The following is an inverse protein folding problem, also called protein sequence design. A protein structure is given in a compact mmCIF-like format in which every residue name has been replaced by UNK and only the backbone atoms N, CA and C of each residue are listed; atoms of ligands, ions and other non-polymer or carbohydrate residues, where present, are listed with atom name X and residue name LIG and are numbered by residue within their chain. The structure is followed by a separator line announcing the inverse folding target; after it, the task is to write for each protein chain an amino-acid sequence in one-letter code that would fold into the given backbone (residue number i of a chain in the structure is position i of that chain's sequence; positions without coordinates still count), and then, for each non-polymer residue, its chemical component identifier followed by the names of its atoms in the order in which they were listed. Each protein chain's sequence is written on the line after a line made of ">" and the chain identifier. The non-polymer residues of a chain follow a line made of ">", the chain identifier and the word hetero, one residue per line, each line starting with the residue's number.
data_IF_289188678935
#
_entry.id   IF_289188678935
#
_cell.length_a   1.000
_cell.length_b   1.000
_cell.length_c   1.000
_cell.angle_alpha   90.00
_cell.angle_beta   90.00
_cell.angle_gamma   90.00
#
_symmetry.space_group_name_H-M   'P 1'
#
loop_
_entity.id
_entity.type
_entity.pdbx_description
1 polymer ?
#
# COMPACT_ATOMS: atom_id res chain seq x y z
N UNK A 1 -3.26 -21.44 -11.12
CA UNK A 1 -2.78 -22.68 -10.68
C UNK A 1 -3.73 -23.12 -9.64
N UNK A 2 -4.26 -25.09 -10.05
CA UNK A 2 -4.64 -25.69 -8.98
C UNK A 2 -3.74 -26.29 -7.63
N UNK A 3 -2.90 -25.47 -7.15
CA UNK A 3 -1.72 -25.70 -6.14
C UNK A 3 -1.62 -24.75 -5.21
N UNK A 4 -1.06 -25.34 -3.66
CA UNK A 4 -0.70 -24.31 -2.43
C UNK A 4 0.30 -24.35 -2.57
N UNK A 5 1.30 -25.30 -3.11
CA UNK A 5 2.28 -25.94 -2.81
C UNK A 5 3.87 -24.66 -3.54
N UNK A 6 4.38 -24.26 -2.36
CA UNK A 6 5.33 -23.06 -3.45
C UNK A 6 6.61 -23.26 -4.49
N UNK A 7 7.11 -25.06 -4.04
CA UNK A 7 7.75 -25.06 -5.13
C UNK A 7 6.94 -25.52 -6.50
N UNK A 8 5.62 -26.40 -6.40
CA UNK A 8 4.87 -26.65 -7.84
C UNK A 8 4.79 -24.95 -8.49
N UNK A 9 4.50 -24.02 -7.49
CA UNK A 9 4.04 -22.70 -8.22
C UNK A 9 5.36 -22.22 -8.84
N UNK A 10 6.23 -22.18 -8.01
CA UNK A 10 7.14 -21.19 -8.68
C UNK A 10 7.97 -22.39 -9.93
N UNK A 11 7.93 -23.22 -10.10
CA UNK A 11 8.12 -24.18 -11.22
C UNK A 11 7.42 -24.65 -12.38
N UNK A 12 5.96 -23.66 -11.95
CA UNK A 12 5.10 -24.27 -13.06
C UNK A 12 5.43 -22.73 -13.51
N UNK A 13 5.33 -21.55 -12.56
CA UNK A 13 5.88 -20.34 -13.70
C UNK A 13 6.60 -20.20 -14.24
N UNK A 14 7.86 -20.64 -13.62
CA UNK A 14 9.57 -20.99 -14.51
C UNK A 14 8.89 -21.66 -16.10
N UNK A 15 8.32 -22.41 -16.06
CA UNK A 15 7.96 -23.61 -17.41
C UNK A 15 7.55 -22.58 -18.15
N UNK A 16 6.55 -21.82 -17.42
CA UNK A 16 5.18 -21.15 -18.80
C UNK A 16 6.52 -19.50 -19.07
N UNK A 17 6.90 -19.36 -18.25
CA UNK A 17 7.85 -17.81 -18.75
C UNK A 17 7.88 -17.41 -19.84
N UNK A 18 8.82 -18.34 -20.99
CA UNK A 18 9.06 -17.96 -21.95
C UNK A 18 7.95 -17.60 -23.13
N UNK A 19 7.01 -17.87 -22.73
CA UNK A 19 5.80 -16.60 -23.81
C UNK A 19 5.05 -15.57 -23.45
N UNK A 20 5.67 -15.20 -22.10
CA UNK A 20 5.05 -14.00 -21.43
C UNK A 20 6.31 -12.91 -21.01
N UNK A 21 6.28 -11.71 -21.30
CA UNK A 21 6.83 -10.30 -21.14
C UNK A 21 6.95 -10.21 -19.55
N UNK A 22 6.45 -10.47 -18.68
CA UNK A 22 6.22 -10.22 -17.24
C UNK A 22 5.46 -11.29 -16.71
N UNK A 23 5.81 -11.46 -15.55
CA UNK A 23 4.54 -12.22 -14.54
C UNK A 23 4.02 -11.16 -13.21
N UNK A 24 2.25 -10.98 -13.48
CA UNK A 24 1.63 -10.50 -12.36
C UNK A 24 1.49 -11.50 -11.66
N UNK A 25 1.69 -11.64 -9.95
CA UNK A 25 1.14 -12.52 -8.87
C UNK A 25 0.24 -11.87 -8.34
N UNK A 26 -0.98 -12.19 -7.96
CA UNK A 26 -2.00 -12.17 -7.68
C UNK A 26 -2.55 -13.46 -6.50
N UNK A 27 -3.94 -12.69 -5.58
CA UNK A 27 -4.26 -13.80 -4.33
C UNK A 27 -3.40 -15.00 -3.77
N UNK A 28 -2.31 -14.55 -3.92
CA UNK A 28 -1.63 -15.39 -2.80
C UNK A 28 -1.29 -14.83 -1.58
N UNK A 29 -1.59 -15.77 -0.62
CA UNK A 29 -1.71 -15.48 0.49
C UNK A 29 -0.47 -15.62 1.49
N UNK A 30 -0.18 -14.25 2.52
CA UNK A 30 1.11 -14.46 3.20
C UNK A 30 0.87 -15.84 4.23
N UNK A 31 2.29 -16.10 4.30
CA UNK A 31 3.15 -15.87 3.63
C UNK A 31 4.26 -16.09 2.56
N UNK A 32 3.51 -17.43 1.98
CA UNK A 32 3.79 -17.99 0.68
C UNK A 32 4.04 -17.22 -0.38
N UNK A 33 3.30 -15.79 -0.47
CA UNK A 33 3.52 -15.06 -1.72
C UNK A 33 4.85 -14.14 -1.56
N UNK A 34 5.56 -14.54 -0.59
CA UNK A 34 7.22 -13.67 -0.27
C UNK A 34 7.91 -14.76 -0.95
N UNK A 35 8.07 -15.80 -0.70
CA UNK A 35 8.82 -16.86 -1.02
C UNK A 35 8.76 -17.14 -2.59
N UNK A 36 7.98 -17.12 -3.02
CA UNK A 36 7.59 -17.43 -4.56
C UNK A 36 7.36 -16.34 -5.12
N UNK A 37 7.33 -14.82 -4.96
CA UNK A 37 8.18 -13.48 -5.45
C UNK A 37 9.57 -13.30 -5.62
N UNK A 38 10.07 -14.33 -4.45
CA UNK A 38 11.61 -13.76 -4.21
C UNK A 38 12.16 -14.47 -4.85
N UNK A 39 11.77 -16.20 -5.34
CA UNK A 39 12.41 -16.68 -6.17
C UNK A 39 12.07 -16.95 -7.92
N UNK A 40 11.00 -15.95 -8.03
CA UNK A 40 10.44 -15.86 -9.66
C UNK A 40 11.20 -14.75 -9.57
N UNK A 41 11.44 -14.05 -9.03
CA UNK A 41 12.29 -12.29 -9.54
C UNK A 41 13.89 -12.79 -9.23
N UNK A 42 14.46 -13.85 -8.51
CA UNK A 42 15.90 -14.46 -8.97
C UNK A 42 15.82 -15.45 -10.44
N UNK A 43 15.03 -16.41 -10.48
CA UNK A 43 14.52 -17.19 -11.58
C UNK A 43 14.59 -16.90 -12.92
N UNK A 44 13.80 -15.33 -12.66
CA UNK A 44 12.95 -15.14 -14.21
C UNK A 44 14.27 -14.00 -14.68
N UNK A 45 14.43 -13.84 -15.80
CA UNK A 45 14.40 -12.59 -16.67
C UNK A 45 13.45 -11.92 -17.40
N UNK A 46 12.33 -11.81 -16.55
CA UNK A 46 11.39 -11.20 -16.82
C UNK A 46 10.81 -10.78 -15.53
N UNK A 47 10.29 -9.54 -15.57
CA UNK A 47 10.01 -8.28 -14.12
C UNK A 47 8.71 -9.35 -13.69
N UNK A 48 8.79 -9.70 -12.63
CA UNK A 48 7.48 -10.32 -11.86
C UNK A 48 7.29 -9.09 -10.91
N UNK A 49 5.96 -9.02 -11.00
CA UNK A 49 5.25 -8.20 -9.90
C UNK A 49 4.13 -8.56 -9.07
N UNK A 50 3.81 -8.36 -7.71
CA UNK A 50 2.54 -8.40 -7.28
C UNK A 50 1.99 -7.67 -7.07
N UNK A 51 0.85 -7.74 -7.44
CA UNK A 51 -0.22 -6.91 -6.84
C UNK A 51 -0.91 -6.32 -6.06
N UNK A 52 -1.27 -7.28 -5.38
CA UNK A 52 -1.31 -6.91 -3.87
C UNK A 52 -0.67 -6.15 -2.65
N UNK A 53 0.67 -6.64 -2.69
CA UNK A 53 1.58 -6.15 -1.99
C UNK A 53 2.39 -3.88 -3.17
N UNK A 54 2.36 -4.38 -3.89
CA UNK A 54 3.23 -3.27 -4.60
C UNK A 54 2.24 -2.66 -5.05
N UNK A 55 0.96 -2.74 -6.06
CA UNK A 55 0.12 -2.18 -6.34
C UNK A 55 -0.56 -1.26 -5.29
N UNK A 56 -0.90 -2.37 -4.30
CA UNK A 56 -1.26 -1.28 -3.05
C UNK A 56 -1.03 -0.48 -2.25
N UNK A 57 0.40 -1.07 -2.12
CA UNK A 57 1.29 0.25 -1.58
C UNK A 57 1.69 1.59 -2.35
N UNK A 58 1.86 1.71 -3.82
CA UNK A 58 1.84 2.43 -4.83
C UNK A 58 0.72 3.45 -4.49
N UNK A 59 -0.71 2.72 -4.77
CA UNK A 59 -1.68 3.63 -4.83
C UNK A 59 -2.19 4.17 -3.58
N UNK A 60 -2.01 3.67 -2.35
CA UNK A 60 -2.05 4.82 -0.85
C UNK A 60 -0.77 5.34 -1.16
N UNK A 61 0.33 5.07 -1.19
CA UNK A 61 1.63 6.12 -1.08
C UNK A 61 0.54 7.43 -2.36
N UNK A 62 0.36 7.12 -3.70
CA UNK A 62 0.15 8.57 -4.61
C UNK A 62 -1.46 8.72 -3.93
N UNK A 63 -1.86 7.98 -3.00
CA UNK A 63 -3.54 8.90 -2.33
C UNK A 63 -2.92 9.90 -1.27
N UNK A 64 -2.09 9.14 -0.45
CA UNK A 64 -1.30 9.78 0.80
C UNK A 64 -0.94 11.27 0.73
N UNK A 65 -0.32 11.03 -0.61
CA UNK A 65 0.94 12.08 -1.37
C UNK A 65 -0.02 13.67 -1.03
N UNK A 66 -1.03 13.12 -1.93
CA UNK A 66 -2.12 14.33 -1.97
C UNK A 66 -2.93 14.33 -0.96
N UNK A 67 -3.53 13.66 -0.03
CA UNK A 67 -4.20 13.67 1.25
C UNK A 67 -3.28 14.78 1.82
N UNK A 68 -1.89 14.69 2.46
CA UNK A 68 -0.91 15.29 2.95
C UNK A 68 -0.53 16.35 2.10
N UNK A 69 -0.13 17.25 1.00
CA UNK A 69 -1.06 18.21 0.64
C UNK A 69 -1.99 18.61 0.75
N UNK A 70 -3.21 18.45 0.82
CA UNK A 70 -4.51 18.70 1.15
C UNK A 70 -4.30 19.64 2.65
N UNK A 71 -4.19 18.82 3.75
CA UNK A 71 -3.98 18.93 5.22
C UNK A 71 -2.64 19.59 5.43
N UNK A 72 -1.70 20.48 4.15
CA UNK A 72 -0.47 21.23 4.18
C UNK A 72 0.72 20.21 5.45
N UNK A 73 0.51 18.72 5.74
CA UNK A 73 1.52 18.29 6.63
C UNK A 73 2.18 17.39 5.47
N UNK A 74 3.67 17.27 6.35
CA UNK A 74 4.88 16.45 5.58
C UNK A 74 4.58 14.98 6.21
N UNK A 75 5.38 14.09 5.33
CA UNK A 75 5.07 12.52 5.84
C UNK A 75 6.07 11.94 6.77
N UNK A 76 7.14 13.01 7.00
CA UNK A 76 7.77 12.88 7.80
C UNK A 76 7.58 12.85 9.10
N UNK A 77 6.58 14.21 9.70
CA UNK A 77 6.35 14.26 10.50
C UNK A 77 4.75 14.27 11.09
N UNK A 78 4.06 13.22 10.58
CA UNK A 78 2.76 12.92 10.35
C UNK A 78 3.29 11.07 11.49
N UNK A 79 2.20 11.16 12.48
CA UNK A 79 2.01 9.82 13.29
C UNK A 79 1.63 8.79 12.48
N UNK A 80 1.54 7.70 11.53
CA UNK A 80 0.66 6.46 11.09
C UNK A 80 0.53 5.48 11.74
N UNK A 81 -0.97 5.24 12.01
CA UNK A 81 -1.35 3.66 12.77
C UNK A 81 -1.81 2.89 11.23
N UNK A 82 -1.08 1.41 11.21
CA UNK A 82 -1.34 0.66 10.19
C UNK A 82 -1.31 -0.84 10.69
N UNK A 83 -2.73 -0.28 10.18
CA UNK A 83 -3.39 -1.95 10.65
C UNK A 83 -3.78 -3.04 9.73
N UNK A 84 -2.66 -4.27 9.96
CA UNK A 84 -2.43 -5.29 8.90
C UNK A 84 -1.14 -4.98 8.72
N UNK A 85 -0.54 -5.85 9.15
CA UNK A 85 1.53 -6.14 8.35
C UNK A 85 1.60 -7.54 7.49
N UNK A 86 0.54 -7.85 7.06
CA UNK A 86 0.73 -8.96 6.46
C UNK A 86 1.58 -8.63 4.99
N UNK A 87 1.13 -8.99 3.75
CA UNK A 87 1.82 -9.00 2.21
C UNK A 87 1.68 -7.00 2.11
N UNK A 88 0.56 -6.64 1.58
CA UNK A 88 -0.12 -5.08 1.72
C UNK A 88 0.48 -4.03 2.84
N UNK A 89 0.53 -4.27 4.11
CA UNK A 89 0.58 -3.38 4.78
C UNK A 89 1.92 -3.43 4.87
N UNK A 90 3.07 -4.43 4.80
CA UNK A 90 4.57 -4.73 5.09
C UNK A 90 4.68 -3.69 3.85
N UNK A 91 4.55 -4.05 2.45
CA UNK A 91 4.73 -3.28 1.18
C UNK A 91 4.31 -1.47 1.38
N UNK A 92 3.53 -1.22 1.77
CA UNK A 92 3.14 -0.06 2.07
C UNK A 92 3.94 0.45 2.83
N UNK A 93 4.20 -0.12 4.46
CA UNK A 93 5.06 0.58 5.19
C UNK A 93 6.48 1.04 4.98
N UNK A 94 6.99 -0.64 4.18
CA UNK A 94 8.55 -0.26 3.23
C UNK A 94 8.26 1.09 2.46
N UNK A 95 7.72 1.07 1.44
CA UNK A 95 7.32 2.41 0.49
C UNK A 95 7.31 3.53 1.31
N UNK A 96 6.67 3.63 2.39
CA UNK A 96 6.22 5.24 3.06
C UNK A 96 7.61 5.49 3.20
N UNK A 97 7.91 4.41 4.10
CA UNK A 97 9.49 4.87 4.88
C UNK A 97 10.45 5.25 3.50
N UNK A 98 10.51 4.46 2.80
CA UNK A 98 11.22 5.00 1.28
C UNK A 98 11.05 6.59 1.22
N UNK A 99 9.88 6.57 0.90
CA UNK A 99 9.26 7.89 0.66
C UNK A 99 9.75 8.89 2.00
N UNK A 100 9.92 8.78 3.14
CA UNK A 100 10.17 9.27 4.38
C UNK A 100 9.84 9.52 5.60
N UNK A 101 8.59 8.73 5.68
CA UNK A 101 7.88 8.42 6.66
C UNK A 101 9.00 7.70 7.91
N UNK A 102 9.05 8.56 9.29
CA UNK A 102 9.45 8.29 9.75
C UNK A 102 8.79 7.76 11.61
N UNK A 103 7.27 7.62 11.51
CA UNK A 103 6.98 7.07 12.76
C UNK A 103 5.43 6.38 12.20
N UNK A 104 5.64 5.38 11.98
CA UNK A 104 4.53 3.99 11.35
C UNK A 104 4.52 3.12 12.84
N UNK A 105 3.08 3.14 13.66
CA UNK A 105 3.02 2.35 14.35
C UNK A 105 2.32 0.99 13.70
N UNK A 106 2.92 -0.11 13.64
CA UNK A 106 1.97 -1.22 12.86
C UNK A 106 1.43 -2.63 14.06
N UNK A 107 0.64 -2.72 13.71
CA UNK A 107 -0.34 -3.68 14.22
C UNK A 107 -0.56 -5.17 13.87
N UNK A 108 -0.85 -6.04 14.45
CA UNK A 108 -1.00 -7.66 13.67
C UNK A 108 -2.11 -8.07 14.17
N UNK A 109 -2.76 -9.39 14.55
CA UNK A 109 -3.61 -10.11 15.21
C UNK A 109 -3.21 -9.90 16.92
N UNK A 110 -1.78 -10.26 16.99
CA UNK A 110 -1.50 -10.32 18.47
C UNK A 110 -1.20 -9.09 19.22
N UNK A 111 -1.91 -8.12 18.28
CA UNK A 111 -1.78 -6.68 19.02
C UNK A 111 -0.59 -5.80 17.65
N UNK A 112 0.19 -5.05 19.28
CA UNK A 112 1.24 -3.73 18.36
C UNK A 112 2.64 -4.35 17.86
N UNK A 113 3.39 -4.23 17.15
CA UNK A 113 4.59 -4.62 17.05
C UNK A 113 5.90 -4.14 17.88
N UNK A 114 6.91 -4.31 17.97
CA UNK A 114 7.22 -2.94 19.20
C UNK A 114 9.50 -3.60 19.08
N UNK A 115 9.85 -2.70 19.63
CA UNK A 115 10.98 -3.31 19.41
C UNK A 115 11.73 -4.30 20.40
N UNK A 116 10.81 -4.42 20.90
CA UNK A 116 11.42 -5.17 22.30
C UNK A 116 11.07 -6.96 21.73
N UNK A 117 10.02 -7.51 20.95
CA UNK A 117 9.89 -8.08 20.62
C UNK A 117 10.76 -9.25 19.42
N UNK A 118 11.08 -10.49 19.79
CA UNK A 118 11.61 -11.38 18.25
C UNK A 118 10.94 -11.58 17.98
N UNK A 119 11.04 -12.06 16.48
CA UNK A 119 10.34 -12.85 15.59
C UNK A 119 11.16 -14.00 14.64
N UNK A 120 10.71 -14.44 14.07
CA UNK A 120 11.52 -15.37 13.05
C UNK A 120 10.79 -14.88 11.56
N UNK A 121 9.73 -14.13 11.64
CA UNK A 121 9.14 -13.92 10.46
C UNK A 121 9.80 -12.44 9.65
N UNK A 122 10.42 -12.67 8.81
CA UNK A 122 11.00 -11.58 8.16
C UNK A 122 10.21 -9.97 8.37
N UNK A 123 8.54 -10.11 7.75
CA UNK A 123 8.03 -9.13 7.87
C UNK A 123 7.92 -8.58 9.29
N UNK A 124 7.85 -9.54 10.55
CA UNK A 124 7.48 -8.69 11.26
C UNK A 124 8.96 -7.93 12.03
N UNK A 125 9.50 -8.85 11.65
CA UNK A 125 11.36 -8.04 11.91
C UNK A 125 11.50 -6.62 11.90
N UNK A 126 11.09 -6.69 9.92
CA UNK A 126 11.64 -5.49 9.61
C UNK A 126 10.28 -4.43 10.24
N UNK A 127 9.29 -4.62 10.91
CA UNK A 127 8.75 -4.05 11.43
C UNK A 127 9.20 -3.65 13.05
N UNK A 128 9.78 -4.68 13.66
CA UNK A 128 10.35 -4.51 14.62
C UNK A 128 11.86 -3.31 14.47
N UNK A 129 12.52 -3.39 13.55
CA UNK A 129 13.42 -2.64 13.05
C UNK A 129 13.53 -1.40 12.76
N UNK A 130 12.03 -1.33 12.37
CA UNK A 130 12.29 0.04 11.11
C UNK A 130 10.80 1.05 11.85
N UNK A 131 10.08 0.52 12.45
CA UNK A 131 8.97 0.78 12.81
C UNK A 131 9.01 1.30 14.42
N UNK A 132 7.73 2.34 15.03
CA UNK A 132 7.07 2.27 16.49
C UNK A 132 8.56 2.73 17.49
N UNK A 133 9.45 3.60 16.86
CA UNK A 133 11.08 3.71 17.59
C UNK A 133 10.35 4.70 18.92
N UNK A 134 9.03 5.18 18.90
CA UNK A 134 8.53 5.34 20.31
C UNK A 134 8.15 4.37 21.24
N UNK A 135 8.46 3.11 21.21
CA UNK A 135 8.50 1.82 21.79
C UNK A 135 6.49 1.68 22.45
N UNK A 136 6.05 1.99 21.39
CA UNK A 136 4.38 1.96 22.40
C UNK A 136 4.28 0.71 22.43
N UNK A 137 3.26 0.47 23.51
CA UNK A 137 2.89 -1.12 23.98
C UNK A 137 1.50 -0.89 24.66
N UNK A 138 0.42 -0.34 23.53
CA UNK A 138 -0.63 -0.30 23.83
C UNK A 138 -1.95 -1.05 22.56
N UNK A 139 -2.90 -0.63 22.93
CA UNK A 139 -4.02 -0.77 21.76
C UNK A 139 -4.20 -0.17 20.43
N UNK A 140 -4.82 -0.31 19.76
CA UNK A 140 -4.81 0.09 18.26
C UNK A 140 -5.28 1.58 18.78
N UNK A 141 -6.78 1.67 19.73
CA UNK A 141 -7.59 2.87 19.66
C UNK A 141 -6.58 3.85 20.67
N UNK A 142 -5.76 3.49 21.24
CA UNK A 142 -4.54 4.45 21.74
C UNK A 142 -3.45 4.37 21.27
N UNK A 143 -3.48 3.73 20.26
CA UNK A 143 -2.30 4.60 19.29
C UNK A 143 -2.84 5.53 18.51
N UNK A 144 -4.40 5.46 18.17
CA UNK A 144 -5.03 6.48 17.15
C UNK A 144 -5.50 7.83 17.83
N UNK A 145 -5.19 8.01 19.09
CA UNK A 145 -5.28 9.10 20.00
C UNK A 145 -4.13 10.09 19.49
N UNK A 146 -4.22 11.00 18.47
CA UNK A 146 -3.59 12.08 17.99
C UNK A 146 -2.57 12.00 17.08
N UNK A 147 -3.10 10.79 16.13
CA UNK A 147 -2.97 10.56 15.14
C UNK A 147 -3.47 11.01 14.16
N UNK A 148 -2.47 11.28 13.03
CA UNK A 148 -2.79 12.22 11.64
C UNK A 148 -3.17 11.05 10.76
N UNK A 149 -2.40 10.01 10.36
CA UNK A 149 -2.71 8.91 9.14
C UNK A 149 -3.29 7.65 10.06
N UNK A 150 -4.25 7.24 9.83
CA UNK A 150 -4.58 5.79 9.88
C UNK A 150 -4.79 4.92 8.22
N UNK A 151 -4.20 3.76 8.03
CA UNK A 151 -3.96 2.61 6.99
C UNK A 151 -4.44 1.60 7.73
N UNK A 152 -5.30 1.00 7.14
CA UNK A 152 -6.77 -0.33 7.56
C UNK A 152 -5.91 -1.20 5.82
N UNK A 153 -5.32 -2.05 6.18
CA UNK A 153 -4.83 -3.69 5.04
C UNK A 153 -5.82 -4.86 5.73
N UNK A 154 -6.71 -4.65 6.75
CA UNK A 154 -7.00 -6.22 7.83
C UNK A 154 -8.35 -6.62 7.57
N UNK A 155 -9.03 -6.29 8.59
CA UNK A 155 -10.66 -6.75 9.31
C UNK A 155 -11.10 -5.50 9.29
N UNK A 156 -12.60 -5.81 8.74
CA UNK A 156 -13.70 -5.13 8.91
C UNK A 156 -13.84 -5.07 9.92
N UNK A 157 -14.47 -3.58 10.47
CA UNK A 157 -14.92 -3.34 11.71
C UNK A 157 -14.54 -3.55 12.65
N UNK A 158 -12.94 -2.82 12.93
CA UNK A 158 -11.51 -2.73 13.96
C UNK A 158 -11.84 -1.92 14.76
N UNK A 159 -12.44 -0.82 14.27
CA UNK A 159 -12.71 0.38 14.42
C UNK A 159 -13.53 1.03 15.18
N UNK A 160 -13.93 1.98 15.93
CA UNK A 160 -15.43 2.23 16.63
C UNK A 160 -15.06 4.19 15.86
N UNK A 161 -16.40 5.52 16.11
CA UNK A 161 -16.33 5.83 15.79
C UNK A 161 -15.66 7.26 16.53
N UNK A 162 -14.98 6.72 18.04
CA UNK A 162 -14.44 7.22 19.03
C UNK A 162 -13.16 7.62 18.53
N UNK A 163 -12.73 6.22 18.12
CA UNK A 163 -11.18 6.42 18.03
C UNK A 163 -10.90 7.24 16.76
N UNK A 164 -11.84 7.81 15.64
CA UNK A 164 -11.39 8.18 14.09
C UNK A 164 -11.93 10.01 15.40
N UNK A 165 -12.80 9.94 16.24
CA UNK A 165 -12.57 11.26 17.08
C UNK A 165 -11.95 11.64 17.78
N UNK A 166 -10.69 10.56 18.33
CA UNK A 166 -9.52 11.05 19.12
C UNK A 166 -8.12 10.99 17.89
N UNK A 167 -8.48 11.36 16.93
CA UNK A 167 -7.35 11.74 15.92
C UNK A 167 -6.66 12.79 15.82
N UNK A 168 -6.01 12.90 15.60
CA UNK A 168 -5.58 14.56 15.40
C UNK A 168 -6.11 15.29 14.32
N UNK A 169 -6.84 16.91 14.53
CA UNK A 169 -7.18 17.14 13.54
C UNK A 169 -6.90 17.96 12.17
N UNK A 170 -7.47 17.42 11.15
CA UNK A 170 -7.22 17.14 9.98
C UNK A 170 -6.88 15.83 9.15
N UNK A 171 -7.14 14.69 10.30
CA UNK A 171 -6.93 13.47 9.72
C UNK A 171 -7.24 12.83 8.74
N UNK A 172 -6.32 11.75 8.40
CA UNK A 172 -5.89 10.78 7.49
C UNK A 172 -7.01 9.53 7.61
N UNK A 173 -8.07 9.21 7.18
CA UNK A 173 -8.79 7.54 7.22
C UNK A 173 -8.61 6.76 5.92
N UNK A 174 -7.51 5.95 5.34
CA UNK A 174 -7.59 4.96 4.96
C UNK A 174 -8.33 3.38 5.55
N UNK A 175 -9.38 3.22 5.17
CA UNK A 175 -10.07 1.88 5.43
C UNK A 175 -10.50 1.07 4.09
N UNK A 176 -9.24 0.12 4.11
CA UNK A 176 -9.14 -0.69 2.82
C UNK A 176 -9.29 -1.74 2.98
N UNK A 177 -9.77 -2.66 4.08
CA UNK A 177 -10.28 -4.24 3.71
C UNK A 177 -11.75 -3.80 3.16
N UNK A 178 -11.74 -5.27 2.29
CA UNK A 178 -12.85 -5.30 1.69
C UNK A 178 -13.65 -6.60 1.87
N UNK A 179 -14.75 -7.22 1.52
CA UNK A 179 -15.86 -5.60 1.29
C UNK A 179 -16.30 -4.69 2.02
N UNK A 180 -15.74 -4.89 3.50
CA UNK A 180 -16.71 -4.27 4.40
C UNK A 180 -15.22 -3.84 5.45
N UNK A 181 -15.24 -2.49 5.27
CA UNK A 181 -13.80 -1.46 5.72
C UNK A 181 -13.88 -1.77 6.97
N UNK A 182 -12.82 -1.44 7.90
CA UNK A 182 -12.45 -0.70 8.99
C UNK A 182 -12.97 -0.35 9.98
N UNK A 183 -13.53 0.42 9.10
CA UNK A 183 -14.70 1.76 10.04
C UNK A 183 -15.67 1.98 8.61
N UNK A 184 -17.05 2.00 9.43
CA UNK A 184 -18.08 2.56 8.45
C UNK A 184 -17.67 3.81 8.04
N UNK A 185 -17.25 4.04 6.59
CA UNK A 185 -16.81 4.83 5.85
C UNK A 185 -17.92 6.63 6.28
N UNK A 186 -18.91 6.47 6.48
CA UNK A 186 -20.09 7.60 6.82
C UNK A 186 -19.52 7.95 8.39
N UNK A 187 -19.18 6.93 8.97
CA UNK A 187 -18.92 7.75 10.85
C UNK A 187 -17.72 8.01 10.37
N UNK A 188 -16.55 7.08 9.51
CA UNK A 188 -14.99 8.27 9.68
C UNK A 188 -15.55 9.59 8.84
N UNK A 189 -16.48 9.80 8.15
CA UNK A 189 -16.08 11.57 7.48
C UNK A 189 -16.72 12.51 8.61
N UNK A 190 -17.53 12.31 9.63
CA UNK A 190 -18.12 13.01 10.93
C UNK A 190 -16.59 13.87 11.49
N UNK A 191 -15.59 13.23 11.44
CA UNK A 191 -14.53 13.47 12.76
C UNK A 191 -13.04 13.38 11.47
N UNK A 192 -12.66 12.47 10.70
CA UNK A 192 -11.44 12.85 9.61
C UNK A 192 -11.98 13.54 8.51
N UNK A 193 -10.96 14.59 8.57
CA UNK A 193 -10.99 15.14 6.57
C UNK A 193 -11.04 14.72 5.28
N UNK A 194 -10.02 13.65 5.31
CA UNK A 194 -9.64 12.84 4.04
C UNK A 194 -10.32 11.18 4.42
N UNK A 195 -10.95 10.79 3.79
CA UNK A 195 -11.21 9.39 4.07
C UNK A 195 -11.35 8.52 2.75
N UNK A 196 -10.51 7.53 2.41
CA UNK A 196 -10.26 6.61 1.31
C UNK A 196 -10.64 5.06 1.90
N UNK A 197 -11.26 4.19 0.55
CA UNK A 197 -11.74 3.18 0.77
C UNK A 197 -11.49 1.99 -0.48
N UNK A 198 -11.32 1.10 -0.38
CA UNK A 198 -10.94 -0.43 -1.63
C UNK A 198 -12.55 -0.12 -2.13
N UNK A 199 -13.48 0.24 -1.81
CA UNK A 199 -14.91 0.04 -2.24
C UNK A 199 -15.37 1.32 -3.74
N UNK A 200 -16.02 1.28 -4.52
CA UNK A 200 -16.42 1.64 -5.37
C UNK A 200 -17.51 2.58 -5.83
N UNK A 201 -18.49 2.38 -4.71
CA UNK A 201 -19.53 3.46 -4.14
C UNK A 201 -19.04 4.62 -3.37
N UNK A 202 -17.86 4.57 -2.77
CA UNK A 202 -17.15 5.75 -1.60
C UNK A 202 -16.49 6.42 -2.71
N UNK A 203 -16.37 7.87 -2.60
CA UNK A 203 -15.25 8.94 -3.24
C UNK A 203 -14.08 8.25 -2.72
N UNK A 204 -12.68 8.63 -3.06
CA UNK A 204 -11.31 8.24 -3.06
C UNK A 204 -11.10 6.60 -3.32
N UNK A 205 -11.46 5.86 -4.00
CA UNK A 205 -11.44 4.60 -3.94
C UNK A 205 -9.64 4.18 -4.39
N UNK A 206 -9.26 3.80 -3.44
CA UNK A 206 -7.72 2.93 -3.56
C UNK A 206 -8.02 1.90 -4.22
N UNK A 207 -7.80 1.17 -5.06
CA UNK A 207 -7.57 0.34 -6.42
C UNK A 207 -6.33 0.18 -7.10
N UNK A 208 -5.75 -0.84 -7.08
CA UNK A 208 -4.42 -1.64 -7.47
C UNK A 208 -4.45 -0.77 -9.23
N UNK A 209 -5.58 -1.73 -9.68
CA UNK A 209 -5.91 -0.94 -11.33
C UNK A 209 -5.54 0.91 -11.72
N UNK A 210 -5.05 1.41 -11.03
CA UNK A 210 -3.87 2.71 -11.17
C UNK A 210 -2.99 2.31 -11.54
N UNK A 211 -2.61 1.14 -11.23
CA UNK A 211 -0.73 1.11 -10.87
C UNK A 211 -0.57 -0.17 -11.95
N UNK A 212 -1.11 -1.59 -11.54
CA UNK A 212 -0.41 -2.45 -12.60
C UNK A 212 -0.19 -2.39 -13.78
N UNK A 213 -1.35 -1.48 -15.00
CA UNK A 213 -1.28 -1.48 -16.62
C UNK A 213 -0.65 -0.67 -16.60
N UNK A 214 -0.06 0.60 -16.08
CA UNK A 214 0.86 1.45 -16.35
C UNK A 214 2.40 0.93 -16.25
N UNK A 215 2.83 0.25 -14.90
CA UNK A 215 3.58 -0.49 -14.55
C UNK A 215 3.99 -1.33 -15.77
N UNK A 216 3.30 -2.21 -16.08
CA UNK A 216 3.74 -3.24 -16.96
C UNK A 216 3.67 -2.79 -18.20
N UNK A 217 2.55 -1.54 -18.75
CA UNK A 217 3.32 -1.08 -19.94
C UNK A 217 4.56 -0.37 -20.13
N UNK A 218 5.03 0.35 -18.84
CA UNK A 218 6.24 0.79 -18.50
C UNK A 218 7.76 -0.18 -18.81
N UNK A 219 7.36 -0.87 -18.04
CA UNK A 219 8.56 -2.16 -18.05
C UNK A 219 8.58 -2.54 -19.60
N UNK A 220 7.67 -2.93 -20.13
CA UNK A 220 7.27 -3.61 -21.42
C UNK A 220 7.88 -2.61 -22.37
N UNK A 221 7.84 -1.66 -22.45
CA UNK A 221 8.14 -0.47 -23.51
C UNK A 221 9.53 -0.18 -23.29
N UNK A 222 10.13 -0.27 -22.01
CA UNK A 222 11.98 -0.37 -21.39
C UNK A 222 12.32 -1.48 -21.83
N UNK A 223 12.04 -2.85 -21.95
CA UNK A 223 12.12 -4.04 -22.05
C UNK A 223 12.80 -4.75 -20.92
N UNK A 224 12.86 -3.76 -19.68
CA UNK A 224 13.09 -4.24 -18.15
C UNK A 224 12.66 -5.17 -17.70
N UNK A 225 13.99 -5.79 -16.65
CA UNK A 225 14.34 -7.52 -16.17
C UNK A 225 13.61 -7.18 -14.44
N UNK A 226 13.71 -6.17 -14.07
CA UNK A 226 13.45 -6.30 -12.63
C UNK A 226 12.56 -4.42 -12.15
N UNK A 227 12.01 -4.68 -10.84
CA UNK A 227 11.15 -3.57 -10.45
C UNK A 227 11.88 -3.69 -9.36
N UNK A 228 12.27 -1.78 -9.23
CA UNK A 228 13.64 -1.53 -8.07
C UNK A 228 12.33 -0.67 -7.29
N UNK A 229 12.71 -0.15 -6.08
CA UNK A 229 11.70 0.58 -5.26
C UNK A 229 11.67 1.77 -5.59
N UNK A 230 12.72 2.33 -6.52
CA UNK A 230 12.83 3.94 -7.25
C UNK A 230 11.66 3.75 -8.49
N UNK A 231 11.21 3.07 -8.95
CA UNK A 231 10.28 2.31 -9.94
C UNK A 231 8.80 2.69 -9.43
N UNK A 232 8.40 1.41 -8.04
CA UNK A 232 7.69 1.87 -7.23
C UNK A 232 7.54 3.43 -6.49
N UNK A 233 7.98 4.38 -6.34
CA UNK A 233 8.00 5.39 -5.81
C UNK A 233 7.83 6.76 -7.09
N UNK A 234 8.22 6.29 -8.21
CA UNK A 234 7.94 6.50 -9.29
C UNK A 234 6.79 6.83 -9.52
N UNK A 235 6.27 5.35 -10.04
CA UNK A 235 5.16 5.03 -10.21
C UNK A 235 3.43 5.91 -9.38
N UNK A 236 4.14 5.89 -8.08
CA UNK A 236 3.26 6.48 -7.14
C UNK A 236 3.30 8.32 -7.42
N UNK A 237 3.94 8.65 -7.64
CA UNK A 237 4.60 9.61 -8.03
C UNK A 237 3.37 10.15 -9.43
N UNK A 238 3.42 9.03 -10.33
CA UNK A 238 3.39 9.31 -11.97
C UNK A 238 1.12 9.45 -11.39
N UNK A 239 0.68 8.65 -10.59
CA UNK A 239 -0.34 8.50 -9.87
C UNK A 239 -1.14 9.85 -9.09
N UNK A 240 -0.33 10.16 -8.05
CA UNK A 240 -0.76 11.46 -7.76
C UNK A 240 -0.59 12.84 -8.49
N UNK A 241 0.18 12.90 -9.28
CA UNK A 241 0.20 14.25 -10.68
C UNK A 241 -0.57 13.99 -11.38
N UNK A 242 -1.60 12.74 -11.89
CA UNK A 242 -2.81 12.70 -12.43
C UNK A 242 -4.15 13.56 -11.76
N UNK A 243 -3.50 14.02 -10.47
CA UNK A 243 -4.86 14.81 -9.95
C UNK A 243 -4.43 15.95 -10.02
N UNK A 244 -4.74 17.14 -10.64
CA UNK A 244 -4.39 18.56 -10.58
C UNK A 244 -4.83 19.42 -9.98
N UNK A 245 -3.92 20.45 -9.46
CA UNK A 245 -4.22 21.47 -8.02
C UNK A 245 -5.53 21.37 -8.21
N UNK A 246 -6.19 21.97 -8.95
CA UNK A 246 -7.03 22.81 -8.93
C UNK A 246 -8.47 21.43 -8.86
N UNK A 247 -8.41 20.57 -8.73
CA UNK A 247 -9.00 19.17 -8.72
C UNK A 247 -9.35 18.25 -6.53
N UNK A 248 -8.32 19.21 -6.78
CA UNK A 248 -7.71 18.04 -5.16
C UNK A 248 -8.45 18.69 -4.20
N UNK A 249 -9.06 17.54 -3.36
CA UNK A 249 -10.28 17.83 -2.49
C UNK A 249 -10.42 16.78 -1.54
N UNK A 250 -11.31 16.81 -0.65
CA UNK A 250 -11.33 16.03 0.48
C UNK A 250 -11.94 14.40 -0.12
N UNK A 251 -12.76 14.76 -1.35
CA UNK A 251 -13.59 13.46 -2.00
C UNK A 251 -12.56 12.96 -3.42
N UNK A 252 -11.17 13.98 -3.39
CA UNK A 252 -10.72 13.96 -5.02
C UNK A 252 -9.10 13.87 -4.79
N UNK A 253 -8.67 12.42 -4.13
CA UNK A 253 -7.27 12.90 -3.81
C UNK A 253 -6.31 11.99 -4.85
N UNK A 254 -7.08 10.93 -5.26
CA UNK A 254 -6.67 9.79 -6.27
C UNK A 254 -7.12 10.07 -7.48
N UNK A 255 -6.99 9.39 -8.96
CA UNK A 255 -7.86 9.57 -10.01
C UNK A 255 -8.88 8.39 -10.09
N UNK A 256 -9.77 9.22 -11.10
CA UNK A 256 -10.36 7.80 -11.63
C UNK A 256 -9.99 6.74 -11.95
N UNK A 257 -10.39 5.19 -11.61
CA UNK A 257 -10.14 4.30 -12.49
C UNK A 257 -10.27 4.17 -14.17
N UNK A 258 -11.07 5.01 -14.85
CA UNK A 258 -11.41 5.74 -15.88
C UNK A 258 -10.66 6.45 -16.12
N UNK A 259 -9.77 7.28 -15.65
CA UNK A 259 -9.22 8.62 -16.18
C UNK A 259 -7.78 7.61 -17.14
N UNK A 260 -8.24 7.18 -18.69
CA UNK A 260 -6.87 7.35 -19.55
C UNK A 260 -5.62 7.84 -19.45
N UNK A 261 -5.62 8.86 -19.12
CA UNK A 261 -3.95 9.39 -18.74
C UNK A 261 -3.30 8.83 -17.77
N UNK A 262 -3.98 7.95 -16.37
CA UNK A 262 -3.37 7.13 -15.43
C UNK A 262 -2.17 6.31 -15.96
N UNK A 263 -2.76 5.33 -16.99
CA UNK A 263 -2.20 4.22 -17.70
C UNK A 263 -0.93 4.82 -18.36
N UNK A 264 -0.94 6.22 -18.82
CA UNK A 264 0.09 6.35 -19.81
C UNK A 264 1.21 7.13 -18.90
N UNK A 265 0.63 8.15 -17.87
CA UNK A 265 1.58 8.64 -17.03
C UNK A 265 2.45 7.97 -16.22
N UNK A 266 1.87 6.71 -15.58
CA UNK A 266 2.77 5.69 -14.87
C UNK A 266 3.43 5.21 -15.79
N UNK A 267 3.11 4.36 -17.03
CA UNK A 267 4.18 3.56 -17.99
C UNK A 267 5.34 4.83 -18.33
N UNK A 268 5.10 5.83 -18.74
CA UNK A 268 6.36 7.01 -18.54
C UNK A 268 7.07 7.22 -17.60
N UNK A 269 6.68 7.27 -16.26
CA UNK A 269 7.31 7.23 -15.11
C UNK A 269 8.45 6.00 -15.26
N UNK A 270 7.58 5.19 -15.18
CA UNK A 270 8.47 3.74 -15.29
C UNK A 270 9.38 3.62 -15.89
N UNK A 271 9.26 3.67 -17.05
CA UNK A 271 10.01 4.01 -18.48
C UNK A 271 11.27 4.62 -18.00
N UNK A 272 10.95 5.74 -17.32
CA UNK A 272 12.44 6.16 -16.89
C UNK A 272 12.97 6.32 -15.91
N UNK A 273 12.34 5.44 -15.21
CA UNK A 273 13.14 5.23 -13.63
C UNK A 273 14.09 3.52 -13.86
N UNK A 274 14.07 3.30 -14.88
CA UNK A 274 14.53 1.44 -15.66
C UNK A 274 15.67 1.85 -16.30
#
# INVERSE_FOLDING_TARGET
>A
LDTQDVDEIVRTVQLIAPVYGGINLEDISAPRCFEIEARLRELLDIPVFHDDQHGTAIVVLAALRNSLKLIKKNLSDVKIVLSGVGAAGNAVARLLVLDGAKNIIGFNVDGVIHPDMKSDDPMQRWFIEHSNKGNFKGTMSEALVGADVFIGVSASNILVESDIAAMAKGSIVFALANPDPEIDPALARKHATVVATGRSDQPNQINNVLAFPGIFRGLLDANAHKITDELLVAAATAIADCVAPEQLNTSFIVPSVFDAHVVTAVAAAVRKSV
#
